data_IF_838134662654
#
_entry.id   IF_838134662654
#
_cell.length_a   1.000
_cell.length_b   1.000
_cell.length_c   1.000
_cell.angle_alpha   90.00
_cell.angle_beta   90.00
_cell.angle_gamma   90.00
#
_symmetry.space_group_name_H-M   'P 1'
#
loop_
_entity.id
_entity.type
_entity.pdbx_description
1 polymer ?
#
# COMPACT_ATOMS: atom_id res chain seq x y z
N UNK A 1 -61.60 -1.47 9.88
CA UNK A 1 -61.46 -2.70 11.04
C UNK A 1 -60.01 -3.38 11.00
N UNK A 2 -59.68 -3.14 12.52
CA UNK A 2 -58.96 -3.82 13.12
C UNK A 2 -57.46 -4.44 12.68
N UNK A 3 -56.51 -3.98 12.96
CA UNK A 3 -55.78 -4.82 14.50
C UNK A 3 -54.36 -4.15 14.20
N UNK A 4 -53.93 -3.10 15.43
CA UNK A 4 -52.63 -2.97 15.84
C UNK A 4 -52.16 -3.78 16.72
N UNK A 5 -50.85 -4.31 16.43
CA UNK A 5 -49.91 -5.19 17.87
C UNK A 5 -48.72 -5.45 17.12
N UNK A 6 -47.48 -5.61 17.92
CA UNK A 6 -46.77 -5.13 19.18
C UNK A 6 -45.40 -4.68 18.60
N UNK A 7 -45.42 -3.34 19.14
CA UNK A 7 -44.13 -3.34 20.08
C UNK A 7 -43.46 -4.24 20.77
N UNK A 8 -42.30 -5.18 20.87
CA UNK A 8 -41.60 -5.13 22.35
C UNK A 8 -40.08 -5.68 21.19
N UNK A 9 -39.28 -5.48 22.06
CA UNK A 9 -38.54 -5.00 23.23
C UNK A 9 -37.00 -4.75 23.37
N UNK A 10 -36.34 -4.08 23.67
CA UNK A 10 -35.02 -3.29 24.00
C UNK A 10 -34.45 -4.87 24.98
N UNK A 11 -32.87 -5.07 24.85
CA UNK A 11 -32.47 -5.33 25.37
C UNK A 11 -30.67 -5.12 25.24
N UNK A 12 -30.47 -4.06 25.68
CA UNK A 12 -29.15 -3.48 26.40
C UNK A 12 -28.84 -4.53 27.72
N UNK A 13 -27.27 -4.54 27.60
CA UNK A 13 -26.34 -5.59 28.61
C UNK A 13 -25.38 -6.28 27.92
N UNK A 14 -23.83 -5.72 27.97
CA UNK A 14 -23.39 -5.87 29.07
C UNK A 14 -22.03 -4.56 28.52
N UNK A 15 -22.14 -3.43 29.59
CA UNK A 15 -20.68 -3.05 30.08
C UNK A 15 -19.93 -3.53 30.48
N UNK A 16 -18.66 -4.61 30.08
CA UNK A 16 -17.42 -4.97 31.07
C UNK A 16 -16.56 -4.21 31.09
N UNK A 17 -16.30 -2.68 31.68
CA UNK A 17 -14.79 -2.55 32.28
C UNK A 17 -13.77 -3.50 33.16
N UNK A 18 -13.28 -3.73 32.92
CA UNK A 18 -11.70 -4.69 33.29
C UNK A 18 -10.83 -3.42 33.34
N UNK A 19 -10.66 -2.62 34.86
CA UNK A 19 -9.61 -2.43 34.90
C UNK A 19 -8.32 -2.95 35.15
N UNK A 20 -7.34 -3.09 35.22
CA UNK A 20 -5.87 -3.70 35.84
C UNK A 20 -4.70 -2.92 35.22
N UNK A 21 -4.32 -2.11 36.26
CA UNK A 21 -2.92 -1.34 36.58
C UNK A 21 -1.90 -2.51 36.90
N UNK A 22 -0.67 -2.36 36.12
CA UNK A 22 0.62 -2.89 36.64
C UNK A 22 1.58 -2.11 36.08
N UNK A 23 2.17 -1.02 36.99
CA UNK A 23 3.73 -0.46 36.70
C UNK A 23 4.55 -1.29 36.86
N UNK A 24 5.33 -1.93 35.98
CA UNK A 24 6.88 -2.21 36.13
C UNK A 24 8.23 -1.05 35.49
N UNK A 25 8.32 -0.46 35.83
CA UNK A 25 9.99 0.21 35.86
C UNK A 25 10.96 -0.81 36.27
N UNK A 26 11.85 -0.74 34.85
CA UNK A 26 13.15 -1.20 35.19
C UNK A 26 14.27 -0.12 34.49
N UNK A 27 14.83 0.47 34.81
CA UNK A 27 16.01 1.59 34.61
C UNK A 27 16.65 0.41 34.58
N UNK A 28 17.82 0.62 33.26
CA UNK A 28 19.21 -0.26 32.60
C UNK A 28 20.00 1.40 31.77
N UNK A 29 20.47 1.42 32.79
CA UNK A 29 21.97 2.33 32.56
C UNK A 29 22.86 1.31 32.08
N UNK A 30 23.42 1.96 31.07
CA UNK A 30 24.53 1.36 30.22
C UNK A 30 25.53 2.68 30.11
N UNK A 31 26.45 3.01 30.81
CA UNK A 31 27.52 3.19 30.86
C UNK A 31 28.25 3.21 29.30
N UNK A 32 29.00 4.29 28.77
CA UNK A 32 29.89 4.88 27.75
C UNK A 32 31.57 4.56 28.47
N UNK A 33 31.93 3.56 28.20
CA UNK A 33 33.25 3.61 28.45
C UNK A 33 34.33 3.99 27.45
N UNK A 34 34.74 5.67 27.58
CA UNK A 34 35.25 6.46 26.48
C UNK A 34 36.97 5.88 26.77
N UNK A 35 37.29 5.22 25.69
CA UNK A 35 39.23 5.53 26.13
C UNK A 35 39.41 6.02 25.03
N UNK A 36 40.60 6.96 26.11
CA UNK A 36 41.33 7.68 25.21
C UNK A 36 42.48 6.98 25.64
N UNK A 37 44.17 7.29 24.34
CA UNK A 37 45.15 6.71 24.52
C UNK A 37 45.98 8.12 24.28
N UNK A 38 47.17 8.07 24.94
CA UNK A 38 48.22 9.61 24.69
C UNK A 38 49.04 9.33 23.30
N UNK A 39 48.66 10.56 22.73
CA UNK A 39 50.23 11.08 21.83
C UNK A 39 51.32 10.80 21.91
N UNK A 40 51.85 10.39 21.65
CA UNK A 40 53.21 10.63 21.45
C UNK A 40 53.71 10.69 20.34
N UNK A 41 54.50 12.21 20.26
CA UNK A 41 55.56 12.51 18.87
C UNK A 41 56.69 12.13 18.72
N UNK A 42 57.15 11.42 17.26
CA UNK A 42 58.20 11.59 16.74
C UNK A 42 58.37 11.78 15.32
N UNK A 43 58.66 12.74 14.49
CA UNK A 43 59.49 12.69 13.83
C UNK A 43 59.56 12.01 12.12
N UNK A 44 58.83 13.22 10.63
CA UNK A 44 59.85 12.91 9.76
C UNK A 44 60.28 11.29 9.17
N UNK A 45 59.51 11.60 8.03
CA UNK A 45 59.94 11.47 6.44
C UNK A 45 58.58 11.65 5.40
N UNK A 46 58.41 12.88 4.58
CA UNK A 46 58.63 12.68 3.31
C UNK A 46 58.07 11.53 2.42
N UNK A 47 57.28 12.32 1.38
CA UNK A 47 56.73 11.95 0.24
C UNK A 47 55.82 11.24 -0.04
N UNK A 48 54.85 11.29 -0.70
CA UNK A 48 53.64 10.70 -1.31
C UNK A 48 52.28 10.76 -1.50
N UNK A 49 51.55 11.97 -1.80
CA UNK A 49 50.29 12.29 -2.36
C UNK A 49 49.44 11.24 -3.24
N UNK A 50 49.03 9.98 -2.69
CA UNK A 50 48.07 9.33 -3.08
C UNK A 50 46.92 9.95 -2.81
N UNK A 51 46.04 10.72 -3.47
CA UNK A 51 44.67 10.65 -2.82
C UNK A 51 43.79 9.51 -3.55
N UNK A 52 43.72 8.80 -2.47
CA UNK A 52 42.96 7.33 -3.31
C UNK A 52 41.76 8.05 -2.59
N UNK A 53 40.44 8.86 -3.42
CA UNK A 53 39.48 9.06 -3.83
C UNK A 53 38.60 7.52 -3.38
N UNK A 54 38.58 7.24 -2.35
CA UNK A 54 37.11 5.94 -1.31
C UNK A 54 36.49 6.82 -2.52
N UNK A 55 36.35 6.19 -3.50
CA UNK A 55 34.85 6.40 -4.36
C UNK A 55 34.11 5.01 -3.09
N UNK A 56 33.49 5.91 -2.28
CA UNK A 56 31.69 5.16 -1.44
C UNK A 56 30.91 4.42 -2.77
N UNK A 57 31.05 3.70 -3.09
CA UNK A 57 30.03 2.58 -4.07
C UNK A 57 28.85 2.41 -3.09
N UNK A 58 28.31 3.51 -2.92
CA UNK A 58 26.71 3.77 -2.24
C UNK A 58 26.57 2.35 -3.55
N UNK A 59 25.76 0.89 -2.71
CA UNK A 59 25.53 -0.07 -3.73
C UNK A 59 23.95 0.50 -3.46
N UNK A 60 23.90 0.31 -4.68
CA UNK A 60 22.00 1.40 -5.10
C UNK A 60 21.30 -0.07 -5.49
N UNK A 61 20.28 -0.16 -4.87
CA UNK A 61 19.51 -1.59 -5.04
C UNK A 61 18.50 -0.62 -6.31
N UNK A 62 18.88 -1.79 -7.00
CA UNK A 62 18.18 -1.71 -8.31
C UNK A 62 16.95 -1.66 -8.28
N UNK A 63 16.04 -0.18 -8.90
CA UNK A 63 14.45 -0.58 -8.94
C UNK A 63 13.88 -1.43 -9.77
N UNK A 64 13.39 -2.34 -8.78
CA UNK A 64 12.67 -3.55 -9.48
C UNK A 64 11.62 -3.56 -10.38
N UNK A 65 10.97 -2.50 -10.76
CA UNK A 65 10.01 -1.91 -11.55
C UNK A 65 10.82 -1.36 -13.22
N UNK A 66 9.70 -2.05 -14.17
CA UNK A 66 10.51 -1.64 -15.25
C UNK A 66 8.51 -1.06 -16.09
N UNK A 67 9.45 0.13 -16.27
CA UNK A 67 8.47 1.30 -17.07
C UNK A 67 8.37 0.67 -18.55
N UNK A 68 6.86 0.55 -18.41
CA UNK A 68 5.74 0.10 -20.08
C UNK A 68 5.06 2.02 -20.58
N UNK A 69 5.67 1.59 -22.16
CA UNK A 69 4.95 2.72 -23.28
C UNK A 69 3.06 2.34 -23.00
N UNK A 70 3.00 1.42 -23.15
CA UNK A 70 1.78 0.95 -23.32
C UNK A 70 1.48 -0.56 -22.16
N UNK A 71 0.13 -0.96 -22.24
CA UNK A 71 -0.62 -1.67 -21.63
C UNK A 71 -0.27 -3.34 -22.74
N UNK A 72 -0.14 -3.00 -24.12
CA UNK A 72 0.59 -3.93 -24.65
C UNK A 72 1.99 -4.27 -24.49
N UNK A 73 3.25 -3.38 -24.38
CA UNK A 73 3.84 -3.59 -23.68
C UNK A 73 4.33 -4.57 -22.05
N UNK A 74 3.23 -4.26 -21.71
CA UNK A 74 3.25 -4.50 -20.19
C UNK A 74 2.53 -6.10 -20.30
N UNK A 75 1.99 -6.77 -21.43
CA UNK A 75 1.32 -7.84 -21.55
C UNK A 75 2.10 -8.71 -22.31
N UNK A 76 3.29 -8.18 -23.10
CA UNK A 76 4.59 -8.60 -23.44
C UNK A 76 5.28 -9.28 -22.37
N UNK A 77 5.43 -8.79 -21.13
CA UNK A 77 6.66 -8.89 -19.99
C UNK A 77 5.62 -9.71 -19.20
N UNK A 78 4.55 -9.44 -18.91
CA UNK A 78 3.30 -10.89 -17.65
C UNK A 78 2.95 -11.80 -18.07
N UNK A 79 2.59 -12.12 -19.66
CA UNK A 79 2.02 -12.98 -20.27
C UNK A 79 0.57 -13.06 -20.34
N UNK A 80 -0.21 -12.09 -19.69
CA UNK A 80 -1.28 -11.78 -19.84
C UNK A 80 -1.77 -9.97 -20.24
N UNK A 81 -3.00 -9.85 -20.76
CA UNK A 81 -3.69 -8.60 -20.71
C UNK A 81 -4.37 -8.09 -19.38
N UNK A 82 -4.27 -6.77 -19.34
CA UNK A 82 -4.90 -5.60 -18.16
C UNK A 82 -5.57 -4.81 -18.93
N UNK A 83 -6.94 -4.79 -18.59
CA UNK A 83 -7.69 -3.38 -19.11
C UNK A 83 -7.71 -2.68 -17.86
N UNK A 84 -8.13 -1.21 -18.38
CA UNK A 84 -8.59 -0.27 -17.48
C UNK A 84 -8.88 0.96 -18.24
N UNK A 85 -9.57 1.79 -17.01
CA UNK A 85 -10.04 3.27 -18.16
C UNK A 85 -8.74 3.47 -18.52
N UNK A 86 -9.53 4.63 -19.74
CA UNK A 86 -8.02 5.15 -20.16
C UNK A 86 -7.98 6.80 -19.59
N UNK A 87 -9.02 7.13 -18.62
CA UNK A 87 -8.46 7.94 -17.81
C UNK A 87 -9.30 7.84 -16.54
N UNK A 88 -9.17 9.07 -16.02
CA UNK A 88 -9.68 8.98 -14.61
C UNK A 88 -9.87 10.10 -14.08
N UNK A 89 -11.86 10.60 -14.31
CA UNK A 89 -11.71 11.86 -13.43
C UNK A 89 -10.59 12.52 -11.70
N UNK A 90 -10.36 13.74 -12.53
CA UNK A 90 -9.43 14.25 -11.36
C UNK A 90 -8.10 13.98 -11.29
N UNK A 91 -7.79 12.73 -12.23
CA UNK A 91 -6.09 12.90 -12.45
C UNK A 91 -5.44 12.93 -13.57
N UNK A 92 -4.31 13.89 -13.96
CA UNK A 92 -3.78 13.98 -15.16
C UNK A 92 -2.81 13.32 -15.88
N UNK A 93 -1.99 12.57 -15.45
CA UNK A 93 -1.02 11.61 -15.62
C UNK A 93 -1.42 10.28 -15.50
N UNK A 94 -0.70 9.32 -16.27
CA UNK A 94 -1.03 7.78 -16.21
C UNK A 94 0.63 7.51 -16.46
N UNK A 95 1.11 6.54 -15.85
CA UNK A 95 1.97 5.48 -15.82
C UNK A 95 1.73 4.30 -15.38
N UNK A 96 2.36 3.30 -16.24
CA UNK A 96 2.43 1.81 -16.68
C UNK A 96 3.57 1.25 -16.06
N UNK A 97 3.73 0.28 -15.28
CA UNK A 97 4.60 -0.18 -14.53
C UNK A 97 5.12 -2.26 -13.94
N UNK A 98 5.43 -2.37 -14.80
CA UNK A 98 5.77 -4.28 -14.14
C UNK A 98 6.88 -4.80 -12.97
N UNK A 99 6.79 -5.34 -12.40
CA UNK A 99 7.33 -6.04 -11.72
C UNK A 99 7.19 -7.38 -12.09
N UNK A 100 8.37 -7.68 -12.54
CA UNK A 100 8.86 -8.62 -13.31
C UNK A 100 8.80 -9.97 -12.61
N UNK A 101 9.41 -10.18 -11.69
CA UNK A 101 9.76 -11.23 -10.78
C UNK A 101 8.45 -12.12 -10.54
N UNK A 102 7.15 -10.45 -10.02
CA UNK A 102 5.89 -11.27 -9.48
C UNK A 102 4.57 -11.07 -10.64
N UNK A 103 5.23 -10.93 -11.54
CA UNK A 103 4.30 -11.04 -13.01
C UNK A 103 3.53 -9.90 -12.49
N UNK A 104 3.43 -9.00 -11.94
CA UNK A 104 2.56 -7.87 -11.72
C UNK A 104 2.69 -6.82 -12.58
N UNK A 105 1.42 -6.39 -13.23
CA UNK A 105 1.44 -5.19 -13.88
C UNK A 105 0.60 -3.83 -12.63
N UNK A 106 1.26 -2.65 -12.54
CA UNK A 106 0.35 -1.40 -12.03
C UNK A 106 0.02 -0.50 -13.49
N UNK A 107 -0.86 0.10 -12.99
CA UNK A 107 -1.19 1.25 -13.56
C UNK A 107 -1.49 2.42 -12.45
N UNK A 108 -0.70 3.30 -12.31
CA UNK A 108 -0.98 4.53 -11.48
C UNK A 108 -1.64 5.63 -12.33
N UNK A 109 -2.72 6.46 -12.01
CA UNK A 109 -3.37 7.53 -12.00
C UNK A 109 -2.40 8.73 -11.25
N UNK A 110 -2.27 9.72 -11.05
CA UNK A 110 -2.01 10.48 -10.66
C UNK A 110 -2.30 12.32 -10.94
N UNK A 111 -2.25 12.92 -10.16
CA UNK A 111 -2.76 14.21 -10.07
C UNK A 111 -1.85 15.28 -8.67
N UNK A 112 -0.58 15.80 -9.11
CA UNK A 112 -0.04 16.29 -7.58
C UNK A 112 0.55 15.57 -7.10
N UNK A 113 -0.05 15.34 -5.62
CA UNK A 113 0.23 14.23 -4.38
C UNK A 113 -1.19 13.23 -4.34
N UNK A 114 -1.81 13.34 -5.09
CA UNK A 114 -3.05 12.28 -5.18
C UNK A 114 -2.54 11.40 -6.10
N UNK A 115 -2.73 9.84 -5.92
CA UNK A 115 -2.22 8.41 -6.89
C UNK A 115 -3.50 7.43 -6.64
N UNK A 116 -4.15 7.05 -7.74
CA UNK A 116 -5.19 6.12 -7.82
C UNK A 116 -4.43 4.83 -8.80
N UNK A 117 -4.34 3.61 -8.03
CA UNK A 117 -3.05 2.50 -8.56
C UNK A 117 -4.30 1.29 -8.48
N UNK A 118 -4.08 0.47 -9.68
CA UNK A 118 -4.80 -0.35 -10.52
C UNK A 118 -3.90 -1.44 -10.61
N UNK A 119 -4.04 -2.73 -9.80
CA UNK A 119 -2.94 -3.73 -9.87
C UNK A 119 -3.88 -5.36 -10.28
N UNK A 120 -3.06 -6.05 -11.16
CA UNK A 120 -3.05 -7.43 -11.55
C UNK A 120 -2.25 -8.35 -11.46
N UNK A 121 -1.95 -9.13 -10.83
CA UNK A 121 -1.22 -9.92 -10.94
C UNK A 121 -1.73 -11.57 -10.96
N UNK A 122 -1.28 -13.02 -11.44
CA UNK A 122 -1.62 -13.77 -11.31
C UNK A 122 -1.70 -14.91 -9.33
N UNK A 123 -2.71 -15.57 -9.07
CA UNK A 123 -2.07 -16.30 -8.05
C UNK A 123 -3.32 -15.35 -7.04
N UNK A 124 -3.66 -15.45 -5.69
CA UNK A 124 -4.02 -15.38 -4.74
C UNK A 124 -4.01 -14.18 -3.54
N UNK A 125 -2.34 -14.31 -3.64
CA UNK A 125 -2.19 -13.39 -2.75
C UNK A 125 -2.64 -11.66 -2.88
N UNK A 126 -1.77 -10.95 -2.11
CA UNK A 126 -2.36 -9.29 -1.46
C UNK A 126 -1.55 -9.00 -2.20
N UNK A 127 -2.01 -8.31 -3.53
CA UNK A 127 -0.58 -7.52 -4.55
C UNK A 127 -0.93 -5.97 -4.30
N UNK A 128 -2.30 -5.54 -3.09
CA UNK A 128 -2.54 -4.24 -2.83
C UNK A 128 -1.27 -3.31 -2.68
N UNK A 129 -0.47 -3.99 -1.68
CA UNK A 129 0.70 -3.36 -1.25
C UNK A 129 0.13 -2.21 0.04
N UNK A 130 -0.62 -2.02 0.23
CA UNK A 130 -0.99 -1.33 1.45
C UNK A 130 -1.30 -1.71 2.72
N UNK A 131 -1.41 -1.41 3.37
CA UNK A 131 -0.93 -1.78 5.23
C UNK A 131 -1.65 -1.18 5.81
N UNK A 132 -2.52 -0.41 5.80
CA UNK A 132 -3.22 0.41 6.33
C UNK A 132 -4.18 -0.46 6.76
N UNK A 133 -5.01 -0.23 8.47
CA UNK A 133 -6.01 -0.25 9.08
C UNK A 133 -7.01 0.05 8.73
N UNK A 134 -8.42 -0.25 8.04
CA UNK A 134 -9.60 0.12 8.01
C UNK A 134 -10.87 -0.13 8.93
N UNK A 135 -10.99 0.93 9.61
CA UNK A 135 -12.28 0.89 10.42
C UNK A 135 -13.58 -0.17 9.73
N UNK A 136 -13.94 -0.37 8.11
CA UNK A 136 -14.15 -0.54 7.30
C UNK A 136 -14.43 -1.64 6.60
N UNK A 137 -14.53 -2.75 6.69
CA UNK A 137 -14.53 -4.14 5.42
C UNK A 137 -16.07 -4.71 5.05
N UNK A 138 -16.02 -4.26 3.61
CA UNK A 138 -17.35 -4.66 3.42
C UNK A 138 -17.38 -5.66 1.97
N UNK A 139 -17.87 -7.05 1.77
CA UNK A 139 -17.86 -7.90 0.72
C UNK A 139 -19.33 -7.21 -0.43
N UNK A 140 -19.12 -6.98 -1.54
CA UNK A 140 -19.64 -6.38 -2.11
C UNK A 140 -19.43 -7.45 -3.42
N UNK A 141 -20.88 -7.67 -4.33
CA UNK A 141 -21.18 -8.51 -5.68
C UNK A 141 -21.02 -7.54 -6.47
N UNK A 142 -20.01 -7.60 -7.47
CA UNK A 142 -19.45 -6.45 -8.78
C UNK A 142 -19.84 -7.87 -9.93
N UNK A 143 -21.52 -7.89 -11.03
CA UNK A 143 -20.99 -8.12 -11.90
C UNK A 143 -20.62 -9.97 -11.95
N UNK A 144 -20.99 -10.53 -10.39
CA UNK A 144 -20.45 -12.28 -10.21
C UNK A 144 -18.93 -11.87 -9.41
N UNK A 145 -18.51 -11.47 -9.03
CA UNK A 145 -17.36 -11.05 -8.24
C UNK A 145 -17.33 -10.64 -7.07
N UNK A 146 -17.12 -11.05 -6.19
CA UNK A 146 -17.12 -10.71 -4.70
C UNK A 146 -15.67 -9.90 -4.11
N UNK A 147 -15.94 -8.49 -4.49
CA UNK A 147 -15.41 -7.71 -4.04
C UNK A 147 -15.36 -6.91 -2.47
N UNK A 148 -13.98 -6.95 -1.95
CA UNK A 148 -14.01 -6.51 -0.79
C UNK A 148 -13.07 -5.03 -0.52
N UNK A 149 -14.40 -4.07 0.12
CA UNK A 149 -14.31 -2.88 0.19
C UNK A 149 -13.78 -2.54 1.32
N UNK A 150 -12.75 -1.99 1.45
CA UNK A 150 -12.23 -1.60 2.57
C UNK A 150 -11.78 0.30 2.38
N UNK A 151 -12.22 0.82 3.92
CA UNK A 151 -12.11 2.04 3.89
C UNK A 151 -12.25 2.63 5.59
N UNK A 152 -12.66 4.19 5.53
CA UNK A 152 -12.75 4.72 6.55
C UNK A 152 -13.73 5.86 6.75
N UNK A 153 -14.93 5.89 7.21
CA UNK A 153 -16.35 6.96 6.86
C UNK A 153 -16.83 7.26 6.17
N UNK A 154 -17.24 6.13 6.04
CA UNK A 154 -18.01 5.52 4.03
C UNK A 154 -17.34 5.75 3.10
N UNK A 155 -16.44 6.29 3.16
CA UNK A 155 -15.53 6.17 2.03
C UNK A 155 -14.27 5.23 1.93
N UNK A 156 -14.53 4.71 0.43
CA UNK A 156 -13.48 3.10 -0.21
C UNK A 156 -11.96 3.79 -0.42
N UNK A 157 -11.06 3.10 0.56
CA UNK A 157 -9.83 3.38 0.03
C UNK A 157 -8.65 2.41 -0.22
N UNK A 158 -9.29 1.35 -0.56
CA UNK A 158 -9.06 0.21 -0.57
C UNK A 158 -10.17 -1.12 -1.45
N UNK A 159 -9.88 -1.23 -2.58
CA UNK A 159 -10.71 -2.83 -3.11
C UNK A 159 -10.41 -3.97 -3.80
N UNK A 160 -10.26 -5.40 -3.31
CA UNK A 160 -9.41 -6.19 -3.99
C UNK A 160 -10.66 -7.52 -4.23
N UNK A 161 -10.68 -8.10 -5.19
CA UNK A 161 -10.87 -9.26 -5.55
C UNK A 161 -10.34 -10.19 -6.26
N UNK A 162 -10.72 -11.53 -6.35
CA UNK A 162 -10.42 -12.41 -7.71
C UNK A 162 -11.11 -12.70 -8.69
N UNK A 163 -10.83 -12.94 -10.31
CA UNK A 163 -11.19 -13.10 -10.90
C UNK A 163 -10.17 -14.12 -12.03
N UNK A 164 -10.72 -15.47 -12.18
CA UNK A 164 -9.85 -16.28 -12.31
C UNK A 164 -8.65 -16.96 -11.33
N UNK A 165 -7.74 -16.80 -12.34
CA UNK A 165 -6.51 -17.02 -11.93
C UNK A 165 -5.50 -15.72 -11.27
N UNK A 166 -6.31 -14.65 -11.41
CA UNK A 166 -5.60 -13.80 -10.81
C UNK A 166 -6.36 -12.81 -9.96
N UNK A 167 -5.55 -11.76 -9.01
CA UNK A 167 -6.08 -10.91 -8.22
C UNK A 167 -5.57 -9.48 -8.52
N UNK A 168 -6.53 -8.72 -8.23
CA UNK A 168 -6.92 -7.43 -8.85
C UNK A 168 -6.58 -6.81 -7.41
N UNK A 169 -6.18 -5.66 -7.43
CA UNK A 169 -6.10 -4.72 -6.45
C UNK A 169 -6.65 -2.89 -6.62
N UNK A 170 -7.52 -1.99 -6.60
CA UNK A 170 -7.66 -0.48 -6.54
C UNK A 170 -7.31 -0.05 -4.81
N UNK A 171 -6.45 0.44 -5.16
CA UNK A 171 -5.71 1.77 -4.17
C UNK A 171 -6.07 3.32 -4.24
N UNK A 172 -6.54 3.72 -3.30
CA UNK A 172 -6.43 5.44 -3.54
C UNK A 172 -5.65 6.33 -2.25
N UNK A 173 -4.84 7.12 -2.73
CA UNK A 173 -3.86 7.58 -2.13
C UNK A 173 -4.01 8.86 -1.93
N UNK A 174 -4.45 9.57 -0.80
CA UNK A 174 -4.39 11.13 -0.86
C UNK A 174 -3.87 11.50 0.23
N UNK A 175 -3.15 12.69 0.49
CA UNK A 175 -2.70 13.42 1.11
C UNK A 175 -4.26 13.60 2.36
N UNK A 176 -5.03 14.25 2.34
CA UNK A 176 -6.35 14.22 3.02
C UNK A 176 -7.10 13.11 3.67
N UNK A 177 -6.61 11.48 3.13
CA UNK A 177 -7.08 10.61 3.28
C UNK A 177 -8.56 10.33 2.94
N UNK A 178 -8.84 11.09 2.22
CA UNK A 178 -10.52 10.78 1.45
C UNK A 178 -10.03 9.47 0.26
N UNK A 179 -11.48 8.56 0.21
CA UNK A 179 -11.63 7.89 -0.50
C UNK A 179 -12.39 7.91 -1.65
N UNK A 180 -13.01 6.96 -2.44
CA UNK A 180 -14.10 7.24 -3.42
C UNK A 180 -15.41 6.80 -2.55
N UNK A 181 -16.31 7.22 -3.09
CA UNK A 181 -18.01 6.35 -2.81
C UNK A 181 -17.77 4.90 -3.49
N UNK A 182 -18.76 3.82 -2.41
CA UNK A 182 -18.73 2.77 -2.84
C UNK A 182 -19.30 2.51 -4.47
N UNK A 183 -20.00 3.68 -4.80
CA UNK A 183 -20.79 3.65 -6.89
C UNK A 183 -19.24 3.74 -7.12
N UNK A 184 -18.29 4.89 -6.94
CA UNK A 184 -17.19 5.57 -7.77
C UNK A 184 -16.11 4.13 -7.83
N UNK A 185 -16.03 3.15 -6.38
CA UNK A 185 -14.88 2.68 -6.63
C UNK A 185 -16.04 0.97 -7.65
N UNK A 186 -16.95 0.83 -7.50
CA UNK A 186 -17.89 -0.28 -7.84
C UNK A 186 -17.66 0.11 -9.68
N UNK A 187 -17.48 1.29 -10.28
CA UNK A 187 -17.14 1.58 -11.22
C UNK A 187 -15.68 1.34 -12.09
N UNK A 188 -15.11 1.61 -11.08
CA UNK A 188 -13.70 1.58 -11.60
C UNK A 188 -13.25 -0.25 -11.48
N UNK A 189 -13.70 -0.82 -10.69
CA UNK A 189 -13.50 -2.57 -10.83
C UNK A 189 -14.34 -3.14 -11.65
N UNK A 190 -15.41 -2.31 -12.43
CA UNK A 190 -15.77 -3.13 -13.77
C UNK A 190 -15.10 -2.69 -14.38
N UNK A 191 -14.91 -1.33 -14.80
CA UNK A 191 -14.01 -1.20 -15.84
C UNK A 191 -12.51 -1.70 -15.69
N UNK A 192 -11.95 -2.87 -15.23
CA UNK A 192 -10.55 -3.07 -14.79
C UNK A 192 -10.68 -4.67 -14.49
N UNK A 193 -9.88 -5.40 -16.04
CA UNK A 193 -10.24 -6.83 -16.47
C UNK A 193 -8.91 -7.73 -16.74
#
# INVERSE_FOLDING_TARGET
>A
MFTRKELTTMKSINMIKCSALLACSALLAVSLAACSQPVTSDAASTAGSASSSATSDTAQIPNPWTECATLADAAALTGYDFTVPDSVDGYTDTSITVLTDEQLTEVQYSSGNARLCLRKAPGSDDISGDYNQYAESNAVDVDGRSVTLQGNDGQVQLATWLDGDYTYSIGIYREDGTGLTADEMTALVKAAN
#
